data_IF_589592707945
#
_entry.id   IF_589592707945
#
_cell.length_a   1.000
_cell.length_b   1.000
_cell.length_c   1.000
_cell.angle_alpha   90.00
_cell.angle_beta   90.00
_cell.angle_gamma   90.00
#
_symmetry.space_group_name_H-M   'P 1'
#
loop_
_entity.id
_entity.type
_entity.pdbx_description
1 polymer ?
#
# COMPACT_ATOMS: atom_id res chain seq x y z
N UNK A 1 24.09 -36.55 12.58
CA UNK A 1 24.37 -35.34 12.72
C UNK A 1 24.07 -34.38 11.57
N UNK A 2 24.62 -34.92 10.07
CA UNK A 2 24.57 -34.31 9.05
C UNK A 2 22.70 -33.54 8.40
N UNK A 3 22.27 -34.52 8.85
CA UNK A 3 20.85 -34.22 8.39
C UNK A 3 20.28 -33.30 8.97
N UNK A 4 20.34 -32.60 10.79
CA UNK A 4 19.66 -31.37 11.44
C UNK A 4 20.54 -30.27 10.60
N UNK A 5 21.89 -30.66 10.27
CA UNK A 5 22.24 -28.97 9.69
C UNK A 5 21.90 -28.79 7.95
N UNK A 6 21.65 -29.42 6.85
CA UNK A 6 20.84 -29.58 6.02
C UNK A 6 19.46 -29.18 6.00
N UNK A 7 18.74 -29.10 7.29
CA UNK A 7 17.36 -28.51 7.44
C UNK A 7 17.04 -27.39 8.42
N UNK A 8 18.40 -27.26 8.86
CA UNK A 8 18.49 -25.79 9.69
C UNK A 8 18.99 -25.46 8.07
N UNK A 9 19.91 -25.35 7.15
CA UNK A 9 20.45 -24.61 6.23
C UNK A 9 19.37 -24.43 4.91
N UNK A 10 17.96 -25.47 4.86
CA UNK A 10 17.46 -25.51 4.12
C UNK A 10 16.51 -23.88 4.74
N UNK A 11 15.76 -24.32 5.84
CA UNK A 11 15.19 -23.13 6.58
C UNK A 11 15.32 -22.20 6.71
N UNK A 12 16.99 -21.88 6.49
CA UNK A 12 17.42 -20.38 6.51
C UNK A 12 17.26 -20.01 4.49
N UNK A 13 17.52 -20.94 3.90
CA UNK A 13 17.57 -20.00 2.49
C UNK A 13 16.53 -20.18 2.32
N UNK A 14 15.47 -21.00 2.60
CA UNK A 14 14.03 -20.85 2.72
C UNK A 14 13.15 -19.03 2.76
N UNK A 15 13.66 -18.89 4.13
CA UNK A 15 13.50 -17.75 4.78
C UNK A 15 14.13 -16.55 3.84
N UNK A 16 15.29 -16.38 3.59
CA UNK A 16 15.96 -15.54 2.67
C UNK A 16 15.25 -15.22 1.34
N UNK A 17 14.73 -16.67 0.79
CA UNK A 17 13.98 -16.49 -0.35
C UNK A 17 12.10 -15.80 -0.23
N UNK A 18 12.36 -16.01 0.88
CA UNK A 18 10.57 -15.54 1.41
C UNK A 18 10.90 -13.47 1.90
N UNK A 19 12.14 -13.58 2.41
CA UNK A 19 12.73 -12.14 2.15
C UNK A 19 12.69 -11.27 0.85
N UNK A 20 13.13 -11.91 0.12
CA UNK A 20 13.86 -11.35 -1.39
C UNK A 20 12.23 -10.64 -1.65
N UNK A 21 11.27 -11.05 -1.81
CA UNK A 21 9.87 -10.44 -2.31
C UNK A 21 9.31 -9.37 -1.57
N UNK A 22 9.86 -9.74 0.04
CA UNK A 22 9.49 -8.68 0.93
C UNK A 22 10.33 -7.45 0.96
N UNK A 23 11.41 -7.45 0.90
CA UNK A 23 12.54 -6.22 0.68
C UNK A 23 12.02 -5.83 -1.03
N UNK A 24 12.23 -6.52 -1.92
CA UNK A 24 11.65 -6.22 -3.41
C UNK A 24 10.71 -5.35 -3.15
N UNK A 25 9.45 -5.41 -2.60
CA UNK A 25 8.17 -4.99 -2.08
C UNK A 25 8.12 -3.44 -1.60
N UNK A 26 9.49 -3.12 -0.66
CA UNK A 26 9.36 -2.17 0.26
C UNK A 26 10.20 -1.96 -0.96
N UNK A 27 11.65 -1.76 -1.22
CA UNK A 27 12.31 -1.20 -2.01
C UNK A 27 11.50 -0.73 -3.61
N UNK A 28 10.48 -1.51 -4.02
CA UNK A 28 9.82 -1.45 -5.02
C UNK A 28 8.50 0.29 -4.49
N UNK A 29 8.09 -0.31 -3.57
CA UNK A 29 7.54 0.72 -2.69
C UNK A 29 8.02 2.49 -2.64
N UNK A 30 9.37 1.93 -2.13
CA UNK A 30 10.37 3.41 -2.29
C UNK A 30 10.84 3.99 -3.55
N UNK A 31 10.88 3.02 -4.34
CA UNK A 31 11.49 3.51 -5.93
C UNK A 31 10.12 3.60 -6.95
N UNK A 32 8.85 2.85 -6.63
CA UNK A 32 7.77 3.57 -7.76
C UNK A 32 7.20 4.39 -6.84
N UNK A 33 7.34 5.07 -5.89
CA UNK A 33 6.96 6.19 -5.27
C UNK A 33 8.00 7.19 -6.08
N UNK A 34 8.50 7.08 -7.64
CA UNK A 34 8.54 7.68 -8.30
C UNK A 34 8.06 9.27 -8.30
N UNK A 35 8.34 10.35 -8.01
CA UNK A 35 8.04 11.81 -8.01
C UNK A 35 7.13 12.27 -6.61
N UNK A 36 8.10 12.15 -5.39
CA UNK A 36 8.37 12.41 -4.14
C UNK A 36 6.88 13.17 -3.50
N UNK A 37 5.77 12.31 -3.43
CA UNK A 37 4.75 13.15 -2.53
C UNK A 37 4.53 12.45 -1.51
N UNK A 38 4.55 11.31 -1.69
CA UNK A 38 3.60 10.31 -0.65
C UNK A 38 4.90 10.32 0.77
N UNK A 39 5.72 11.29 1.48
CA UNK A 39 6.27 10.92 2.55
C UNK A 39 5.39 9.85 3.55
N UNK A 40 3.98 9.65 3.24
CA UNK A 40 3.20 8.86 3.80
C UNK A 40 3.55 8.10 4.13
N UNK A 41 3.91 7.20 2.68
CA UNK A 41 3.84 5.69 2.62
C UNK A 41 5.74 5.41 3.26
N UNK A 42 6.60 6.55 3.29
CA UNK A 42 7.96 5.94 3.42
C UNK A 42 7.73 5.28 4.97
N UNK A 43 6.95 5.69 5.84
CA UNK A 43 6.81 4.97 7.44
C UNK A 43 6.18 4.18 7.56
N UNK A 44 5.64 3.33 7.17
CA UNK A 44 4.95 1.99 7.44
C UNK A 44 5.64 1.04 6.59
N UNK A 45 6.51 1.24 5.33
CA UNK A 45 7.11 0.52 4.47
C UNK A 45 8.52 0.29 5.41
N UNK A 46 8.88 1.41 5.82
CA UNK A 46 10.23 2.10 7.34
C UNK A 46 10.27 0.75 8.08
N UNK A 47 8.85 0.89 8.60
CA UNK A 47 8.29 0.34 9.77
C UNK A 47 8.45 -1.20 9.20
N UNK A 48 7.80 -1.94 8.49
CA UNK A 48 7.72 -2.95 7.68
C UNK A 48 8.84 -3.93 7.38
N UNK A 49 9.98 -2.60 6.47
CA UNK A 49 11.11 -2.73 6.35
C UNK A 49 12.59 -3.41 7.78
N UNK A 50 12.16 -2.48 8.81
CA UNK A 50 12.94 -2.91 9.97
C UNK A 50 12.18 -4.43 10.41
N UNK A 51 11.27 -4.69 10.86
CA UNK A 51 10.49 -5.71 11.39
C UNK A 51 10.96 -6.54 10.48
N UNK A 52 11.00 -6.54 8.98
CA UNK A 52 12.10 -8.20 8.40
C UNK A 52 12.93 -8.32 8.74
N UNK A 53 14.14 -6.96 9.01
CA UNK A 53 15.25 -6.74 9.35
C UNK A 53 15.79 -7.54 10.92
N UNK A 54 15.12 -7.38 11.45
CA UNK A 54 15.10 -8.13 12.97
C UNK A 54 14.55 -9.29 12.89
N UNK A 55 13.95 -9.77 11.50
CA UNK A 55 13.44 -11.17 12.24
C UNK A 55 14.65 -11.84 10.84
N UNK A 56 15.29 -11.66 9.93
CA UNK A 56 16.55 -11.91 9.31
C UNK A 56 17.91 -12.02 10.16
N UNK A 57 18.15 -11.08 11.79
CA UNK A 57 18.83 -11.38 12.29
C UNK A 57 18.58 -12.20 13.00
N UNK A 58 17.44 -12.40 13.71
CA UNK A 58 17.26 -13.27 14.53
C UNK A 58 17.04 -14.55 13.87
N UNK A 59 17.19 -14.92 12.50
CA UNK A 59 16.90 -16.39 11.82
C UNK A 59 18.66 -16.67 11.74
N UNK A 60 18.96 -15.63 11.72
CA UNK A 60 20.73 -16.07 11.65
C UNK A 60 21.25 -16.61 12.70
N UNK A 61 21.31 -15.76 13.55
CA UNK A 61 21.58 -16.35 15.04
C UNK A 61 21.21 -17.14 15.56
N UNK A 62 19.56 -17.72 14.60
CA UNK A 62 19.46 -18.86 15.67
C UNK A 62 20.26 -20.26 14.92
N UNK A 63 20.82 -19.99 13.44
CA UNK A 63 21.59 -21.15 12.43
C UNK A 63 22.80 -21.26 13.31
N UNK A 64 23.23 -20.25 13.88
CA UNK A 64 24.70 -20.23 14.58
C UNK A 64 25.19 -20.76 16.06
N UNK A 65 24.03 -20.98 17.14
CA UNK A 65 24.33 -21.91 18.09
C UNK A 65 23.30 -22.60 18.18
N UNK A 66 23.79 -24.27 17.81
CA UNK A 66 23.14 -25.43 18.12
C UNK A 66 22.79 -25.61 19.39
N UNK A 67 21.61 -24.97 20.45
CA UNK A 67 21.66 -24.94 21.83
C UNK A 67 19.72 -24.98 21.66
N UNK A 68 19.30 -26.00 22.36
CA UNK A 68 17.75 -26.34 22.48
C UNK A 68 17.12 -25.01 22.95
N UNK A 69 17.62 -24.37 23.76
CA UNK A 69 16.92 -22.97 24.27
C UNK A 69 16.73 -21.67 23.63
N UNK A 70 17.73 -21.91 22.40
CA UNK A 70 18.14 -20.66 21.43
C UNK A 70 17.01 -21.36 20.10
N UNK A 71 16.57 -22.58 19.35
CA UNK A 71 15.62 -22.49 18.78
C UNK A 71 14.44 -22.84 19.65
N UNK A 72 14.06 -23.32 21.01
CA UNK A 72 12.69 -22.65 21.08
C UNK A 72 12.54 -20.90 21.35
N UNK A 73 13.54 -19.80 21.41
CA UNK A 73 13.43 -19.02 21.53
C UNK A 73 13.36 -18.37 19.99
N UNK A 74 14.11 -19.00 18.71
CA UNK A 74 13.69 -18.38 17.74
C UNK A 74 12.18 -19.09 17.44
N UNK A 75 11.30 -20.09 17.59
CA UNK A 75 9.95 -20.55 17.66
C UNK A 75 9.07 -19.48 18.37
N UNK A 76 9.51 -19.45 19.32
CA UNK A 76 8.61 -17.89 20.04
C UNK A 76 8.58 -16.61 19.31
N UNK A 77 9.43 -16.35 18.94
CA UNK A 77 10.48 -15.27 18.27
C UNK A 77 9.58 -15.07 16.34
N UNK A 78 9.50 -16.21 16.09
CA UNK A 78 8.78 -16.40 14.81
C UNK A 78 7.06 -16.56 14.92
N UNK A 79 6.76 -16.87 15.60
CA UNK A 79 5.60 -16.82 15.98
C UNK A 79 4.99 -15.06 16.31
N UNK A 80 5.36 -14.64 16.86
CA UNK A 80 5.21 -13.05 17.77
C UNK A 80 5.13 -12.84 16.07
N UNK A 81 6.10 -12.44 15.09
CA UNK A 81 6.48 -11.95 14.32
C UNK A 81 4.94 -12.29 13.32
N UNK A 82 4.33 -13.74 12.99
CA UNK A 82 3.49 -13.90 12.56
C UNK A 82 1.97 -13.24 13.20
N UNK A 83 1.72 -13.15 14.44
CA UNK A 83 0.64 -12.48 14.59
C UNK A 83 1.33 -11.30 14.75
N UNK A 84 2.56 -10.49 14.79
CA UNK A 84 2.16 -9.02 14.46
C UNK A 84 1.79 -8.62 12.65
N UNK A 85 2.36 -9.74 11.75
CA UNK A 85 2.45 -9.26 10.24
C UNK A 85 0.16 -9.60 10.02
N UNK A 86 -0.27 -10.83 11.02
CA UNK A 86 -1.55 -11.20 11.07
C UNK A 86 -2.47 -9.58 11.29
N UNK A 87 -2.18 -9.41 12.79
CA UNK A 87 -2.54 -7.79 13.23
C UNK A 87 -2.58 -7.07 12.26
N UNK A 88 -1.00 -6.58 11.30
CA UNK A 88 -0.68 -5.60 10.46
C UNK A 88 -1.88 -5.79 9.07
N UNK A 89 -2.03 -6.86 8.47
CA UNK A 89 -3.15 -7.23 7.72
C UNK A 89 -4.43 -7.01 7.88
N UNK A 90 -4.89 -7.35 9.02
CA UNK A 90 -6.20 -6.73 9.27
C UNK A 90 -6.20 -5.51 10.09
N UNK A 91 -5.09 -4.50 10.00
CA UNK A 91 -5.88 -2.63 10.26
C UNK A 91 -5.62 -2.31 8.44
N UNK A 92 -4.42 -3.24 7.84
CA UNK A 92 -4.07 -2.90 6.24
C UNK A 92 -5.54 -3.48 6.02
N UNK A 93 -6.68 -4.35 5.81
CA UNK A 93 -7.86 -4.11 5.67
C UNK A 93 -9.00 -3.41 6.01
N UNK A 94 -8.88 -3.07 7.36
CA UNK A 94 -10.10 -2.23 7.82
C UNK A 94 -9.86 -1.23 7.37
N UNK A 95 -8.51 -0.19 7.25
CA UNK A 95 -8.58 0.83 6.78
C UNK A 95 -8.80 1.18 5.19
N UNK A 96 -8.92 -0.23 4.10
CA UNK A 96 -8.60 0.06 3.23
C UNK A 96 -10.07 -1.07 2.73
N UNK A 97 -10.85 -0.85 3.40
CA UNK A 97 -12.48 -1.52 3.63
C UNK A 97 -13.10 -0.81 2.54
N UNK A 98 -13.39 0.80 2.85
CA UNK A 98 -14.18 1.27 1.86
C UNK A 98 -13.41 2.80 1.15
N UNK A 99 -14.25 1.95 -0.22
CA UNK A 99 -13.79 2.72 -1.40
C UNK A 99 -15.10 3.86 -1.99
N UNK A 100 -14.33 5.58 -1.86
CA UNK A 100 -14.89 6.01 -1.96
C UNK A 100 -15.21 6.32 -3.38
N UNK A 101 -15.29 5.48 -4.32
CA UNK A 101 -15.32 5.37 -5.89
C UNK A 101 -16.74 5.12 -6.02
N UNK A 102 -17.64 6.20 -7.29
CA UNK A 102 -18.68 6.39 -7.50
C UNK A 102 -18.68 6.32 -8.65
N UNK A 103 -19.47 5.52 -9.62
CA UNK A 103 -19.53 5.36 -11.10
C UNK A 103 -20.09 6.84 -11.50
N UNK A 104 -19.71 7.12 -12.80
CA UNK A 104 -20.97 8.38 -13.33
C UNK A 104 -21.43 8.40 -14.43
N UNK A 105 -22.78 7.93 -14.50
CA UNK A 105 -23.39 7.44 -15.89
C UNK A 105 -22.92 7.89 -17.14
N UNK A 106 -22.50 7.74 -18.22
CA UNK A 106 -21.85 7.74 -19.73
C UNK A 106 -20.14 8.07 -19.41
N UNK A 107 -19.73 7.39 -18.36
CA UNK A 107 -18.23 7.95 -18.38
C UNK A 107 -17.84 6.38 -18.11
N UNK A 108 -16.45 6.24 -18.29
CA UNK A 108 -15.37 4.50 -18.26
C UNK A 108 -14.48 5.23 -16.70
N UNK A 109 -14.71 6.39 -15.88
CA UNK A 109 -13.66 6.30 -14.68
C UNK A 109 -14.65 6.58 -13.25
N UNK A 110 -14.49 6.26 -13.15
CA UNK A 110 -15.13 6.60 -11.34
C UNK A 110 -14.42 8.01 -10.75
N UNK A 111 -15.21 8.22 -10.20
CA UNK A 111 -14.85 9.83 -9.45
C UNK A 111 -14.92 9.27 -7.88
N UNK A 112 -14.30 10.34 -6.91
CA UNK A 112 -14.00 9.69 -5.76
C UNK A 112 -14.40 11.28 -5.05
N UNK A 113 -15.29 10.57 -3.96
CA UNK A 113 -15.67 11.34 -2.20
C UNK A 113 -14.78 10.86 -1.27
N UNK A 114 -14.43 11.68 -0.40
CA UNK A 114 -13.99 10.97 1.02
C UNK A 114 -15.05 10.25 1.92
N UNK A 115 -16.18 10.72 1.74
CA UNK A 115 -17.02 9.91 2.34
C UNK A 115 -17.20 8.78 2.20
N UNK A 116 -16.66 7.63 1.45
CA UNK A 116 -16.63 6.63 1.20
C UNK A 116 -15.57 6.09 1.56
N UNK A 117 -14.27 6.61 2.20
CA UNK A 117 -13.48 6.24 2.78
C UNK A 117 -13.57 6.05 4.21
N UNK A 118 -12.65 5.32 4.83
CA UNK A 118 -12.50 5.09 6.40
C UNK A 118 -12.16 6.37 7.29
N UNK A 119 -12.90 6.45 8.22
CA UNK A 119 -12.43 7.63 9.47
C UNK A 119 -11.08 7.81 9.46
N UNK A 120 -10.23 6.66 9.39
CA UNK A 120 -8.77 6.95 9.79
C UNK A 120 -7.87 7.47 8.41
N UNK A 121 -8.45 7.42 7.58
CA UNK A 121 -8.39 7.96 6.17
C UNK A 121 -8.72 9.00 5.69
N UNK A 122 -9.77 9.36 6.32
CA UNK A 122 -10.17 11.16 6.65
C UNK A 122 -9.63 11.37 7.11
N UNK A 123 -9.55 11.09 8.45
CA UNK A 123 -8.61 11.81 9.45
C UNK A 123 -7.49 12.28 8.83
N UNK A 124 -6.56 11.63 8.02
CA UNK A 124 -5.26 11.57 7.78
C UNK A 124 -5.47 13.38 7.03
N UNK A 125 -6.36 13.16 6.14
CA UNK A 125 -5.86 14.58 4.88
C UNK A 125 -6.55 15.55 5.39
N UNK A 126 -7.51 15.49 6.35
CA UNK A 126 -8.36 16.64 7.29
C UNK A 126 -8.59 16.92 8.50
N UNK A 127 -7.40 16.35 8.88
CA UNK A 127 -7.11 17.07 10.56
C UNK A 127 -6.11 18.05 10.64
N UNK A 128 -5.22 17.95 9.56
CA UNK A 128 -3.50 18.45 9.83
C UNK A 128 -3.75 19.36 8.25
N UNK A 129 -4.26 20.82 8.10
CA UNK A 129 -4.07 21.66 7.09
C UNK A 129 -2.63 21.81 6.59
N UNK A 130 -0.93 21.70 7.86
CA UNK A 130 0.19 21.82 7.30
C UNK A 130 0.94 20.85 6.66
N UNK A 131 0.13 19.63 6.69
CA UNK A 131 0.61 18.07 6.40
C UNK A 131 -0.20 18.61 4.84
N UNK A 132 -1.14 18.75 4.61
CA UNK A 132 -2.08 18.87 3.49
C UNK A 132 -1.28 20.06 1.98
N UNK A 133 -0.98 20.79 2.95
CA UNK A 133 -0.35 22.06 2.02
C UNK A 133 1.17 21.12 1.62
N UNK A 134 1.75 20.71 2.42
CA UNK A 134 3.55 19.66 1.38
C UNK A 134 2.90 18.22 0.60
N UNK A 135 1.75 17.68 1.06
CA UNK A 135 0.88 16.92 -0.26
C UNK A 135 0.79 17.84 -1.36
N UNK A 136 -0.23 18.80 -1.29
CA UNK A 136 -0.45 19.63 -2.42
C UNK A 136 0.57 20.57 -3.28
N UNK A 137 1.41 20.97 -2.61
CA UNK A 137 2.55 21.63 -3.13
C UNK A 137 3.34 20.59 -4.30
N UNK A 138 3.62 18.62 -3.76
CA UNK A 138 4.14 18.34 -4.19
C UNK A 138 3.50 17.78 -5.48
N UNK A 139 2.12 17.82 -5.34
CA UNK A 139 0.62 17.51 -6.37
C UNK A 139 1.23 18.44 -7.30
N UNK A 140 0.83 19.99 -7.51
CA UNK A 140 1.17 20.43 -7.99
C UNK A 140 2.73 20.74 -9.13
N UNK A 141 3.30 20.17 -8.43
CA UNK A 141 4.81 20.14 -9.09
C UNK A 141 4.71 18.92 -10.23
N UNK A 142 3.97 17.58 -10.02
CA UNK A 142 3.90 16.52 -10.14
C UNK A 142 3.29 16.53 -11.56
N UNK A 143 4.01 15.80 -13.06
CA UNK A 143 3.55 15.47 -14.13
C UNK A 143 2.31 14.96 -14.49
N UNK A 144 1.57 14.50 -13.11
CA UNK A 144 0.43 13.68 -13.90
C UNK A 144 -0.33 14.45 -14.45
N UNK A 145 -0.67 15.47 -13.87
CA UNK A 145 -1.71 16.74 -14.67
C UNK A 145 -1.23 16.86 -16.13
N UNK A 146 0.06 17.24 -16.15
CA UNK A 146 0.73 17.85 -17.07
C UNK A 146 0.86 17.14 -18.25
N UNK A 147 0.85 15.35 -17.75
CA UNK A 147 0.98 14.42 -18.83
C UNK A 147 -0.84 14.37 -19.54
N UNK A 148 -1.42 14.57 -18.40
CA UNK A 148 -3.15 14.52 -18.80
C UNK A 148 -3.61 15.75 -20.27
N UNK A 149 -2.68 16.56 -19.57
CA UNK A 149 -3.27 18.11 -20.45
C UNK A 149 -2.35 17.97 -22.28
N UNK A 150 -1.41 17.49 -21.48
CA UNK A 150 -0.50 17.03 -23.47
C UNK A 150 -1.04 15.99 -24.14
N UNK A 151 -1.60 15.33 -23.94
CA UNK A 151 -2.08 14.10 -24.05
C UNK A 151 -3.06 13.52 -25.46
N UNK A 152 -2.46 14.13 -26.56
CA UNK A 152 -2.97 14.07 -27.94
C UNK A 152 -4.07 13.42 -28.36
N UNK A 153 -4.84 12.46 -27.48
CA UNK A 153 -6.06 11.84 -27.62
C UNK A 153 -7.38 12.28 -27.01
N UNK A 154 -7.29 12.97 -26.31
CA UNK A 154 -8.11 13.59 -25.82
C UNK A 154 -8.58 15.23 -25.98
N UNK A 155 -9.24 14.62 -27.80
CA UNK A 155 -9.76 16.09 -28.93
C UNK A 155 -10.74 16.58 -28.27
N UNK A 156 -11.89 15.08 -28.06
CA UNK A 156 -13.26 15.12 -27.78
C UNK A 156 -13.82 14.87 -26.63
N UNK A 157 -14.85 15.65 -26.31
CA UNK A 157 -15.49 15.07 -24.83
C UNK A 157 -15.40 14.06 -24.49
N UNK A 158 -16.13 13.09 -25.75
CA UNK A 158 -16.60 11.76 -25.86
C UNK A 158 -15.11 10.89 -25.37
N UNK A 159 -13.86 10.75 -26.20
CA UNK A 159 -12.68 10.20 -26.33
C UNK A 159 -12.34 10.08 -24.54
N UNK A 160 -12.63 11.50 -23.89
CA UNK A 160 -11.99 11.97 -22.67
C UNK A 160 -13.10 11.05 -21.43
N UNK A 161 -13.96 11.22 -21.71
CA UNK A 161 -15.23 10.31 -21.26
C UNK A 161 -15.44 8.87 -21.31
N UNK A 162 -14.50 8.37 -22.39
CA UNK A 162 -14.32 7.39 -22.33
C UNK A 162 -13.18 6.48 -22.43
N UNK A 163 -12.65 7.11 -21.70
CA UNK A 163 -10.73 7.23 -20.96
C UNK A 163 -10.82 6.49 -19.59
N UNK A 164 -9.67 5.68 -19.34
CA UNK A 164 -9.40 4.99 -18.30
C UNK A 164 -8.80 6.53 -17.03
N UNK A 165 -9.28 6.76 -16.49
CA UNK A 165 -8.25 7.55 -16.03
C UNK A 165 -7.83 7.58 -14.96
N UNK A 166 -6.94 7.66 -14.64
CA UNK A 166 -6.46 7.42 -13.00
C UNK A 166 -6.98 7.69 -11.32
N UNK A 167 -7.09 7.35 -10.83
CA UNK A 167 -7.39 8.16 -9.81
C UNK A 167 -7.14 9.60 -9.14
N UNK A 168 -5.50 9.90 -9.36
CA UNK A 168 -5.67 11.27 -9.26
C UNK A 168 -5.68 12.05 -10.54
N UNK A 169 -5.88 11.41 -11.56
CA UNK A 169 -6.41 12.49 -12.63
C UNK A 169 -7.68 12.78 -12.70
N UNK A 170 -8.53 12.24 -12.23
CA UNK A 170 -9.97 12.03 -12.11
C UNK A 170 -10.37 13.05 -11.23
N UNK A 171 -9.31 12.92 -10.16
CA UNK A 171 -10.11 13.46 -8.65
C UNK A 171 -8.98 15.07 -8.64
N UNK A 172 -8.14 15.61 -9.22
CA UNK A 172 -7.12 16.42 -9.18
C UNK A 172 -7.30 17.01 -10.93
N UNK A 173 -6.93 16.68 -11.69
CA UNK A 173 -6.86 17.34 -12.71
C UNK A 173 -7.91 17.69 -13.52
N UNK A 174 -9.34 17.86 -13.26
CA UNK A 174 -10.73 17.75 -13.27
C UNK A 174 -11.46 18.14 -12.13
N UNK A 175 -12.76 19.02 -13.11
CA UNK A 175 -13.64 19.39 -11.58
C UNK A 175 -14.61 18.21 -11.58
N UNK A 176 -15.28 17.95 -10.38
CA UNK A 176 -16.31 16.88 -10.45
C UNK A 176 -17.04 17.17 -11.47
N UNK A 177 -18.11 16.20 -11.33
CA UNK A 177 -19.15 16.75 -12.46
C UNK A 177 -20.42 16.70 -12.69
N UNK A 178 -20.71 17.22 -10.94
CA UNK A 178 -21.66 18.12 -10.38
C UNK A 178 -21.83 19.00 -10.58
N UNK A 179 -20.81 19.74 -10.49
CA UNK A 179 -20.66 21.00 -10.93
C UNK A 179 -21.14 21.57 -12.64
N UNK A 180 -21.33 20.59 -13.24
CA UNK A 180 -21.86 20.58 -14.84
C UNK A 180 -20.92 21.57 -15.57
N UNK A 181 -19.53 21.70 -15.49
CA UNK A 181 -18.76 22.64 -16.14
C UNK A 181 -18.71 22.03 -17.49
N UNK A 182 -19.14 22.88 -18.94
CA UNK A 182 -18.55 22.55 -20.45
C UNK A 182 -16.64 22.05 -20.60
N UNK A 183 -16.59 20.91 -20.97
CA UNK A 183 -15.51 20.14 -21.70
C UNK A 183 -14.27 20.98 -22.62
N UNK A 184 -13.53 21.89 -22.31
CA UNK A 184 -12.76 22.48 -23.31
C UNK A 184 -12.04 22.04 -24.13
N UNK A 185 -10.78 21.20 -22.76
CA UNK A 185 -9.64 20.16 -22.98
C UNK A 185 -9.97 19.64 -21.84
N UNK A 186 -8.71 18.42 -22.01
CA UNK A 186 -8.32 17.72 -20.64
C UNK A 186 -8.43 18.24 -18.93
N UNK A 187 -8.06 19.45 -19.14
CA UNK A 187 -7.56 20.13 -17.92
C UNK A 187 -8.12 21.89 -17.81
N UNK A 188 -8.73 21.89 -19.04
CA UNK A 188 -9.72 23.52 -19.40
C UNK A 188 -10.87 23.27 -19.18
N UNK A 189 -11.90 24.36 -18.01
CA UNK A 189 -13.32 23.76 -18.07
C UNK A 189 -14.02 25.13 -18.29
N UNK A 190 -14.79 25.42 -18.53
CA UNK A 190 -15.94 26.30 -18.75
C UNK A 190 -16.24 27.14 -17.57
N UNK A 191 -17.02 27.82 -17.01
CA UNK A 191 -17.74 28.03 -15.74
C UNK A 191 -18.68 27.25 -15.25
N UNK A 192 -19.20 26.85 -13.89
CA UNK A 192 -20.12 25.86 -13.35
C UNK A 192 -21.11 26.23 -13.82
N UNK A 193 -22.29 25.20 -14.49
CA UNK A 193 -23.68 25.52 -14.70
C UNK A 193 -24.31 25.39 -12.67
N UNK A 194 -23.54 24.71 -12.29
CA UNK A 194 -24.44 24.29 -10.65
C UNK A 194 -23.07 24.76 -9.69
N UNK A 195 -22.91 25.77 -9.38
CA UNK A 195 -21.58 26.27 -8.36
C UNK A 195 -22.13 26.12 -6.93
N UNK A 196 -23.56 25.74 -6.74
CA UNK A 196 -23.87 25.17 -5.78
C UNK A 196 -24.24 23.76 -4.87
N UNK A 197 -23.88 22.52 -6.30
CA UNK A 197 -23.89 21.49 -6.35
C UNK A 197 -22.49 20.92 -5.27
N UNK A 198 -22.05 21.35 -5.45
CA UNK A 198 -20.49 20.69 -4.66
C UNK A 198 -19.98 22.02 -4.03
N UNK A 199 -19.10 22.32 -2.67
CA UNK A 199 -17.97 23.19 -2.33
C UNK A 199 -16.83 23.30 -3.22
N UNK A 200 -16.35 21.54 -3.72
CA UNK A 200 -15.80 22.07 -4.93
C UNK A 200 -15.50 22.67 -6.03
N UNK A 201 -17.06 23.01 -6.34
CA UNK A 201 -17.04 23.58 -7.52
C UNK A 201 -17.00 25.10 -7.81
N UNK A 202 -16.36 25.72 -6.48
CA UNK A 202 -15.93 26.97 -6.30
C UNK A 202 -14.41 27.08 -6.48
N UNK A 203 -13.84 26.29 -5.80
CA UNK A 203 -12.34 25.42 -5.90
C UNK A 203 -11.58 25.04 -7.20
N UNK A 204 -12.44 24.63 -8.19
CA UNK A 204 -11.67 24.46 -9.70
C UNK A 204 -10.91 26.05 -9.91
N UNK A 205 -9.39 25.83 -10.73
CA UNK A 205 -9.06 26.75 -11.35
C UNK A 205 -8.53 25.88 -12.55
N UNK A 206 -8.57 26.80 -13.74
CA UNK A 206 -7.89 26.49 -14.67
C UNK A 206 -6.44 26.65 -15.03
N UNK A 207 -5.99 27.33 -13.96
CA UNK A 207 -4.70 27.52 -13.84
C UNK A 207 -4.02 25.91 -13.40
N UNK A 208 -2.20 25.51 -13.94
CA UNK A 208 -2.18 24.31 -14.11
C UNK A 208 -1.44 24.05 -12.53
N UNK A 209 -0.72 24.98 -11.85
CA UNK A 209 -0.11 25.48 -10.75
C UNK A 209 -1.33 25.32 -9.32
N UNK A 210 -2.54 25.67 -10.21
CA UNK A 210 -3.72 25.78 -8.82
C UNK A 210 -4.41 23.86 -9.20
N UNK A 211 -5.56 24.23 -9.94
CA UNK A 211 -5.92 23.17 -10.69
C UNK A 211 -7.39 23.02 -9.74
N UNK A 212 -7.60 21.67 -9.34
CA UNK A 212 -8.93 21.34 -8.22
C UNK A 212 -7.71 20.76 -6.29
N UNK A 213 -6.38 21.05 -6.78
CA UNK A 213 -5.38 20.63 -5.74
C UNK A 213 -5.86 20.97 -4.05
N UNK A 214 -6.79 22.08 -3.94
CA UNK A 214 -7.61 22.61 -2.77
C UNK A 214 -8.86 21.49 -2.45
N UNK A 215 -9.44 20.64 -3.70
CA UNK A 215 -10.52 20.11 -3.52
C UNK A 215 -10.73 18.76 -2.38
N UNK A 216 -11.75 18.75 -2.21
CA UNK A 216 -12.05 17.34 -1.24
C UNK A 216 -12.07 16.27 -2.66
N UNK A 217 -12.68 16.10 -3.51
CA UNK A 217 -12.60 15.52 -5.03
C UNK A 217 -10.85 14.58 -5.73
N UNK A 218 -10.27 16.08 -4.59
CA UNK A 218 -8.45 15.65 -5.00
C UNK A 218 -7.70 14.84 -3.66
N UNK A 219 -8.23 14.95 -2.39
CA UNK A 219 -8.07 14.48 -1.77
C UNK A 219 -8.35 13.15 -1.71
N UNK A 220 -9.64 12.89 -2.29
CA UNK A 220 -10.62 11.58 -1.96
C UNK A 220 -9.84 10.72 -3.31
N UNK A 221 -9.18 11.17 -4.26
CA UNK A 221 -8.69 10.63 -5.43
C UNK A 221 -6.70 10.37 -5.47
N UNK A 222 -6.24 10.82 -4.21
CA UNK A 222 -5.14 10.51 -3.85
C UNK A 222 -5.45 9.76 -3.02
N UNK A 223 -6.41 9.24 -2.02
CA UNK A 223 -6.59 8.17 -0.94
C UNK A 223 -7.01 6.97 -1.98
N UNK A 224 -7.56 7.30 -3.02
CA UNK A 224 -7.98 5.95 -3.75
C UNK A 224 -6.54 5.42 -4.88
N UNK A 225 -5.56 6.57 -5.21
CA UNK A 225 -4.52 5.85 -5.51
C UNK A 225 -3.81 5.43 -4.66
N UNK A 226 -3.15 5.96 -3.19
CA UNK A 226 -2.85 5.09 -2.64
C UNK A 226 -3.65 4.02 -1.82
N UNK A 227 -4.88 3.62 -1.61
CA UNK A 227 -5.18 2.17 -1.60
C UNK A 227 -4.88 1.20 -2.50
N UNK A 228 -5.32 1.86 -3.86
CA UNK A 228 -4.68 0.90 -5.06
C UNK A 228 -2.80 -0.03 -5.01
N UNK A 229 -2.34 1.44 -4.65
CA UNK A 229 -0.70 1.01 -4.08
C UNK A 229 -0.88 -0.35 -2.73
N UNK A 230 -1.16 0.44 -1.99
CA UNK A 230 -1.22 -0.22 -1.16
C UNK A 230 -2.15 -1.92 -0.76
N UNK A 231 -3.21 -2.06 -1.83
CA UNK A 231 -4.03 -3.54 -2.01
C UNK A 231 -2.86 -4.29 -2.90
N UNK A 232 -2.25 -3.60 -4.02
CA UNK A 232 -0.82 -4.60 -4.37
C UNK A 232 0.91 -4.89 -3.61
N UNK A 233 0.63 -3.74 -2.38
CA UNK A 233 1.32 -4.74 -0.97
C UNK A 233 1.11 -5.33 -0.38
N UNK A 234 0.26 -5.42 -0.25
CA UNK A 234 -0.79 -6.21 0.76
C UNK A 234 -0.74 -7.81 0.39
N UNK A 235 -1.55 -7.60 -1.32
CA UNK A 235 -0.82 -8.77 -1.94
C UNK A 235 0.23 -9.69 -1.49
N UNK A 236 1.54 -9.03 -1.96
CA UNK A 236 2.59 -9.49 -1.74
C UNK A 236 2.84 -9.81 -0.16
N UNK A 237 2.40 -9.34 0.95
CA UNK A 237 2.33 -9.53 2.51
C UNK A 237 1.69 -10.57 2.89
N UNK A 238 0.45 -10.72 2.31
CA UNK A 238 -0.24 -11.99 2.32
C UNK A 238 0.34 -12.99 1.63
N UNK A 239 1.51 -13.10 0.88
CA UNK A 239 1.58 -14.31 0.32
C UNK A 239 3.37 -14.20 1.26
N UNK A 240 3.70 -13.67 1.17
CA UNK A 240 4.61 -13.82 2.77
C UNK A 240 4.27 -14.53 3.64
N UNK A 241 3.19 -13.73 4.34
CA UNK A 241 2.52 -14.48 5.84
C UNK A 241 2.21 -15.80 5.59
N UNK A 242 1.63 -16.35 4.33
CA UNK A 242 1.20 -17.80 4.19
C UNK A 242 2.36 -18.66 4.31
N UNK A 243 3.47 -18.31 3.62
CA UNK A 243 5.06 -18.40 3.08
C UNK A 243 5.32 -19.38 5.09
N UNK A 244 5.29 -17.76 5.28
CA UNK A 244 5.77 -17.85 7.08
C UNK A 244 5.27 -18.55 7.73
N UNK A 245 3.87 -18.74 7.92
CA UNK A 245 2.95 -20.08 8.42
C UNK A 245 3.51 -21.21 8.16
N UNK A 246 3.27 -21.51 6.59
CA UNK A 246 4.27 -22.97 6.34
C UNK A 246 5.43 -23.46 7.05
N UNK A 247 6.47 -22.78 6.69
CA UNK A 247 7.48 -22.25 7.26
C UNK A 247 7.77 -22.59 8.96
N UNK A 248 6.86 -22.02 9.67
CA UNK A 248 7.13 -22.13 11.05
C UNK A 248 5.78 -23.39 11.51
N UNK A 249 5.01 -23.65 10.72
CA UNK A 249 4.97 -25.07 11.15
C UNK A 249 5.60 -26.37 10.76
N UNK A 250 6.38 -26.59 9.54
CA UNK A 250 7.52 -27.24 9.53
C UNK A 250 8.44 -27.14 10.55
N UNK A 251 9.16 -26.00 10.97
CA UNK A 251 9.74 -25.88 11.80
C UNK A 251 9.20 -26.89 13.45
N UNK A 252 8.20 -26.67 14.10
CA UNK A 252 7.22 -27.17 15.09
C UNK A 252 7.49 -28.82 14.41
N UNK A 253 7.50 -29.14 13.21
CA UNK A 253 7.33 -30.43 13.53
C UNK A 253 8.81 -30.85 13.22
N UNK A 254 9.89 -30.65 12.89
CA UNK A 254 10.98 -30.70 13.13
C UNK A 254 11.59 -30.94 14.40
N UNK A 255 11.10 -30.29 15.36
CA UNK A 255 11.24 -29.71 16.32
C UNK A 255 10.47 -30.67 17.75
N UNK A 256 9.91 -30.49 16.99
CA UNK A 256 8.29 -32.40 17.90
C UNK A 256 9.10 -33.35 17.91
N UNK A 257 9.65 -33.34 16.65
CA UNK A 257 10.58 -34.95 15.78
C UNK A 257 11.91 -34.93 16.61
N UNK A 258 12.98 -34.01 16.99
CA UNK A 258 13.84 -34.20 17.29
C UNK A 258 13.54 -34.27 19.28
N UNK A 259 12.88 -33.51 19.41
CA UNK A 259 12.03 -33.70 20.65
C UNK A 259 11.74 -35.56 21.03
N UNK A 260 11.07 -35.97 20.72
CA UNK A 260 10.49 -37.23 20.55
C UNK A 260 11.90 -38.53 20.52
N UNK A 261 12.94 -37.65 19.37
CA UNK A 261 13.86 -39.17 19.36
C UNK A 261 14.70 -38.84 20.79
N UNK A 262 15.10 -37.77 21.22
CA UNK A 262 15.66 -37.52 22.35
C UNK A 262 14.96 -38.23 24.18
N UNK A 263 13.92 -38.32 23.87
CA UNK A 263 12.99 -38.95 24.85
C UNK A 263 13.02 -40.54 24.59
N UNK A 264 12.81 -41.24 23.64
CA UNK A 264 12.95 -42.43 22.73
C UNK A 264 14.66 -43.21 23.22
N UNK A 265 15.77 -42.23 22.66
CA UNK A 265 17.17 -42.27 23.54
C UNK A 265 17.68 -42.28 25.20
N UNK A 266 16.23 -41.95 25.56
CA UNK A 266 16.82 -41.86 27.25
C UNK A 266 15.66 -42.99 27.89
N UNK A 267 15.28 -43.69 27.07
CA UNK A 267 14.08 -44.46 27.97
C UNK A 267 14.91 -46.53 27.09
N UNK A 268 15.81 -46.41 26.12
CA UNK A 268 16.82 -47.27 25.77
C UNK A 268 17.76 -47.71 26.14
N UNK A 269 17.96 -47.10 27.80
CA UNK A 269 19.14 -47.56 28.48
C UNK A 269 18.29 -47.86 29.51
#
# INVERSE_FOLDING_TARGET
MAVSNNITACVTLMALICALPVIASGVWFASAQGEECARLARWPVAILGGLILLTALAGFVGAYWNRRRLLAFYLFAMAALIVLLIALLAFAFAVTRGSGAYPVLGRNYDEYRLDGFSMWLRGYVSDDPGRWEGIRSCLAVSDTCKKLARQASFVTADQFYQSNLTPLQSGCCKPPSVCGHVYVSPTVWTSPARPAADPDCGLWSNDPAQLCYECESCRAGLLAALRSQWHRANIALVVATVALVFLYLVGCSAYKNAQAEAIFRRYKW
#
